data_IF_016543793989
#
_entry.id   IF_016543793989
#
_cell.length_a   1.000
_cell.length_b   1.000
_cell.length_c   1.000
_cell.angle_alpha   90.00
_cell.angle_beta   90.00
_cell.angle_gamma   90.00
#
_symmetry.space_group_name_H-M   'P 1'
#
loop_
_entity.id
_entity.type
_entity.pdbx_description
1 polymer ?
#
# COMPACT_ATOMS: atom_id res chain seq x y z
N UNK A 1 -9.02 9.42 -24.38
CA UNK A 1 -10.74 8.69 -24.44
C UNK A 1 -10.98 10.04 -23.97
N UNK A 2 -11.57 10.63 -25.08
CA UNK A 2 -12.70 11.65 -25.20
C UNK A 2 -14.21 11.38 -25.36
N UNK A 3 -14.06 10.80 -26.09
CA UNK A 3 -15.65 10.35 -26.66
C UNK A 3 -16.08 9.06 -25.96
N UNK A 4 -18.06 8.83 -25.86
CA UNK A 4 -18.12 7.65 -25.46
C UNK A 4 -17.85 6.40 -26.20
N UNK A 5 -17.23 6.30 -27.70
CA UNK A 5 -16.86 5.47 -28.36
C UNK A 5 -15.80 5.21 -28.70
N UNK A 6 -15.00 6.41 -28.08
CA UNK A 6 -13.70 6.13 -27.56
C UNK A 6 -13.46 5.23 -26.59
N UNK A 7 -14.34 5.48 -25.58
CA UNK A 7 -13.95 4.98 -24.18
C UNK A 7 -14.54 3.41 -24.51
N UNK A 8 -15.27 2.87 -25.25
CA UNK A 8 -15.97 1.73 -25.61
C UNK A 8 -14.76 0.98 -26.62
N UNK A 9 -14.06 1.75 -26.98
CA UNK A 9 -12.80 1.01 -28.18
C UNK A 9 -11.51 0.92 -27.02
N UNK A 10 -11.71 1.70 -26.34
CA UNK A 10 -10.47 1.60 -24.97
C UNK A 10 -10.79 -0.09 -24.14
N UNK A 11 -12.68 0.17 -23.54
CA UNK A 11 -12.88 -1.16 -22.76
C UNK A 11 -12.61 -2.49 -24.24
N UNK A 12 -12.79 -2.29 -25.29
CA UNK A 12 -12.98 -3.91 -25.50
C UNK A 12 -11.72 -4.01 -26.02
N UNK A 13 -11.12 -3.57 -26.73
CA UNK A 13 -9.31 -3.49 -27.37
C UNK A 13 -7.98 -3.48 -26.52
N UNK A 14 -8.50 -2.73 -24.96
CA UNK A 14 -7.52 -2.34 -24.23
C UNK A 14 -7.39 -2.78 -23.10
N UNK A 15 -8.77 -2.82 -22.48
CA UNK A 15 -8.89 -2.82 -20.99
C UNK A 15 -8.90 -4.43 -20.61
N UNK A 16 -9.77 -5.11 -21.81
CA UNK A 16 -10.43 -6.68 -21.32
C UNK A 16 -9.08 -7.48 -22.00
N UNK A 17 -8.91 -7.30 -22.74
CA UNK A 17 -7.36 -8.20 -23.67
C UNK A 17 -6.49 -7.98 -21.67
N UNK A 18 -6.13 -6.84 -21.31
CA UNK A 18 -5.33 -7.06 -20.40
C UNK A 18 -5.78 -7.52 -18.88
N UNK A 19 -7.14 -7.69 -19.17
CA UNK A 19 -7.45 -8.50 -17.58
C UNK A 19 -7.28 -9.94 -17.39
N UNK A 20 -6.91 -10.54 -18.54
CA UNK A 20 -6.37 -11.93 -18.42
C UNK A 20 -4.85 -12.15 -18.94
N UNK A 21 -4.52 -12.97 -18.25
CA UNK A 21 -3.06 -13.65 -19.12
C UNK A 21 -3.03 -13.98 -20.46
N UNK A 22 -2.28 -13.46 -21.32
CA UNK A 22 -2.57 -13.71 -22.76
C UNK A 22 -1.34 -15.12 -23.47
N UNK A 23 -1.45 -15.47 -24.69
CA UNK A 23 -0.45 -16.47 -25.00
C UNK A 23 0.74 -15.87 -25.01
N UNK A 24 1.51 -17.05 -24.97
CA UNK A 24 3.45 -16.12 -25.07
C UNK A 24 3.67 -16.29 -26.35
N UNK A 25 5.04 -15.42 -26.42
CA UNK A 25 5.23 -15.07 -27.44
C UNK A 25 5.45 -16.27 -28.79
N UNK A 26 5.91 -17.67 -28.23
CA UNK A 26 5.98 -18.91 -28.73
C UNK A 26 4.43 -19.43 -29.17
N UNK A 27 3.48 -18.75 -29.24
CA UNK A 27 1.35 -19.03 -29.10
C UNK A 27 1.16 -19.97 -27.74
N UNK A 28 2.29 -20.36 -27.08
CA UNK A 28 2.06 -21.64 -25.79
C UNK A 28 1.14 -20.78 -25.15
N UNK A 29 -0.18 -21.73 -24.52
CA UNK A 29 -1.11 -21.40 -23.29
C UNK A 29 -0.30 -20.93 -22.03
N UNK A 30 -0.69 -19.71 -21.35
CA UNK A 30 -0.45 -19.67 -20.08
C UNK A 30 -1.20 -20.75 -18.90
N UNK A 31 -0.53 -21.85 -19.42
CA UNK A 31 -0.36 -22.30 -17.92
C UNK A 31 0.18 -22.10 -16.34
N UNK A 32 -0.77 -22.80 -15.77
CA UNK A 32 -1.14 -22.34 -14.24
C UNK A 32 -1.13 -20.52 -13.95
N UNK A 33 -1.42 -19.73 -15.01
CA UNK A 33 -1.76 -18.34 -15.02
C UNK A 33 -3.11 -17.86 -14.85
N UNK A 34 -4.29 -19.20 -15.15
CA UNK A 34 -5.39 -18.70 -14.67
C UNK A 34 -6.05 -18.07 -13.45
N UNK A 35 -5.90 -16.88 -13.78
CA UNK A 35 -6.60 -15.21 -13.00
C UNK A 35 -5.03 -14.40 -12.97
N UNK A 36 -4.09 -14.14 -13.41
CA UNK A 36 -3.33 -13.42 -13.71
C UNK A 36 -3.82 -12.70 -14.44
N UNK A 37 -2.97 -11.20 -14.67
CA UNK A 37 -3.43 -10.17 -15.79
C UNK A 37 -2.00 -10.51 -17.18
N UNK A 38 -2.52 -9.94 -18.23
CA UNK A 38 -1.70 -9.98 -19.10
C UNK A 38 -0.15 -9.55 -18.56
N UNK A 39 0.55 -8.43 -17.77
CA UNK A 39 1.53 -8.91 -17.23
C UNK A 39 2.23 -10.21 -16.42
N UNK A 40 1.45 -11.02 -16.00
CA UNK A 40 1.86 -12.12 -15.80
C UNK A 40 2.46 -12.37 -14.21
N UNK A 41 1.76 -10.67 -13.75
CA UNK A 41 2.74 -10.91 -12.19
C UNK A 41 2.03 -10.73 -11.30
N UNK A 42 0.73 -9.87 -11.90
CA UNK A 42 -0.17 -9.69 -10.88
C UNK A 42 -1.44 -10.66 -10.65
N UNK A 43 -2.18 -11.19 -9.94
CA UNK A 43 -2.94 -11.88 -9.75
C UNK A 43 -4.03 -11.46 -9.34
N UNK A 44 -5.44 -11.50 -10.54
CA UNK A 44 -6.67 -10.99 -9.67
C UNK A 44 -7.35 -11.65 -8.58
N UNK A 45 -7.95 -11.24 -7.95
CA UNK A 45 -8.45 -11.38 -6.83
C UNK A 45 -10.02 -11.39 -7.25
N UNK A 46 -10.74 -12.63 -7.11
CA UNK A 46 -12.52 -12.33 -7.71
C UNK A 46 -12.21 -12.02 -8.98
N UNK A 47 -13.02 -11.03 -9.70
CA UNK A 47 -12.94 -10.44 -10.70
C UNK A 47 -13.22 -8.50 -10.37
N UNK A 48 -12.95 -8.43 -12.05
CA UNK A 48 -13.14 -6.51 -12.08
C UNK A 48 -14.92 -6.44 -11.91
N UNK A 49 -14.98 -5.19 -11.81
CA UNK A 49 -16.44 -5.03 -11.58
C UNK A 49 -16.83 -3.70 -12.73
N UNK A 50 -17.91 -3.32 -13.58
CA UNK A 50 -17.90 -2.31 -14.24
C UNK A 50 -19.43 -1.47 -13.57
N UNK A 51 -19.45 -0.48 -12.85
CA UNK A 51 -20.54 -0.11 -12.44
C UNK A 51 -20.53 1.54 -13.07
N UNK A 52 -21.64 1.56 -13.10
CA UNK A 52 -22.51 3.01 -14.05
C UNK A 52 -23.50 3.72 -12.87
N UNK A 53 -23.22 4.85 -13.00
CA UNK A 53 -24.18 5.69 -12.86
C UNK A 53 -24.65 7.09 -13.70
N UNK A 54 -26.28 6.78 -13.45
CA UNK A 54 -27.04 7.52 -14.69
C UNK A 54 -27.83 8.62 -13.71
N UNK A 55 -28.59 9.38 -14.49
CA UNK A 55 -29.78 10.34 -14.30
C UNK A 55 -30.98 9.58 -15.04
N UNK A 56 -31.66 10.15 -14.31
CA UNK A 56 -33.28 9.73 -14.36
C UNK A 56 -33.09 11.09 -16.18
N UNK A 57 -34.27 10.27 -16.96
CA UNK A 57 -34.80 11.27 -18.01
C UNK A 57 -35.67 12.51 -17.79
N UNK A 58 -35.51 13.68 -17.81
CA UNK A 58 -36.08 14.99 -17.66
C UNK A 58 -36.53 15.24 -19.04
N UNK A 59 -37.78 16.11 -18.67
CA UNK A 59 -37.92 16.97 -19.80
C UNK A 59 -37.81 18.57 -19.12
N UNK A 60 -37.44 19.25 -20.33
CA UNK A 60 -36.37 20.24 -19.88
C UNK A 60 -37.35 21.16 -20.82
N UNK A 61 -37.12 22.73 -20.72
CA UNK A 61 -37.75 23.44 -21.25
C UNK A 61 -36.65 24.31 -22.14
N UNK A 62 -36.16 24.27 -23.23
CA UNK A 62 -35.07 25.30 -23.90
C UNK A 62 -36.06 25.83 -25.24
N UNK A 63 -35.23 27.58 -24.92
CA UNK A 63 -36.40 28.46 -25.99
C UNK A 63 -37.67 28.21 -26.09
N UNK A 64 -38.47 27.73 -24.81
CA UNK A 64 -40.05 27.87 -24.71
C UNK A 64 -40.70 26.64 -25.62
N UNK A 65 -39.51 25.87 -26.14
CA UNK A 65 -40.15 24.65 -26.62
C UNK A 65 -39.63 23.34 -25.87
N UNK A 66 -41.02 22.23 -25.52
CA UNK A 66 -40.15 21.57 -24.92
C UNK A 66 -39.38 20.55 -24.79
N UNK A 67 -38.20 20.31 -24.83
CA UNK A 67 -36.69 19.82 -25.54
C UNK A 67 -37.15 18.38 -24.30
N UNK A 68 -36.96 16.83 -25.35
CA UNK A 68 -37.66 16.12 -24.65
C UNK A 68 -36.27 15.57 -23.89
N UNK A 69 -35.38 16.04 -24.11
CA UNK A 69 -33.84 15.14 -22.99
C UNK A 69 -33.00 16.25 -22.55
N UNK A 70 -32.90 16.95 -21.60
CA UNK A 70 -32.08 17.11 -20.68
C UNK A 70 -30.85 16.96 -20.19
N UNK A 71 -29.45 17.05 -20.53
CA UNK A 71 -28.19 16.40 -19.97
C UNK A 71 -27.96 17.43 -18.62
N UNK A 72 -28.88 17.22 -17.51
CA UNK A 72 -27.99 18.07 -16.67
C UNK A 72 -26.55 17.26 -15.60
N UNK A 73 -25.85 17.82 -15.07
CA UNK A 73 -25.07 17.85 -13.92
C UNK A 73 -25.98 16.30 -13.39
N UNK A 74 -24.69 15.39 -12.82
CA UNK A 74 -25.17 14.41 -11.48
C UNK A 74 -25.41 15.35 -10.69
N UNK A 75 -26.62 14.80 -9.77
CA UNK A 75 -26.85 14.79 -8.34
C UNK A 75 -27.30 14.22 -7.63
N UNK A 76 -27.34 13.68 -5.97
CA UNK A 76 -28.23 12.55 -5.35
C UNK A 76 -29.62 13.16 -5.86
N UNK A 77 -30.75 13.89 -6.04
CA UNK A 77 -32.04 14.25 -6.23
C UNK A 77 -32.11 13.74 -7.56
N UNK A 78 -31.16 14.01 -9.04
CA UNK A 78 -31.59 13.25 -10.01
C UNK A 78 -31.10 11.80 -10.57
N UNK A 79 -30.28 11.08 -9.05
CA UNK A 79 -30.07 9.87 -10.01
C UNK A 79 -31.09 8.57 -10.51
N UNK A 80 -30.72 7.85 -11.46
CA UNK A 80 -31.81 6.99 -11.35
C UNK A 80 -31.34 5.49 -10.63
N UNK A 81 -32.47 5.23 -10.14
CA UNK A 81 -32.77 3.77 -9.48
C UNK A 81 -33.64 2.92 -9.74
N UNK A 82 -34.22 2.95 -10.93
CA UNK A 82 -34.91 2.22 -11.69
C UNK A 82 -34.56 1.06 -12.32
N UNK A 83 -35.18 -0.13 -12.30
CA UNK A 83 -34.61 -1.40 -13.09
C UNK A 83 -35.56 -1.44 -14.67
N UNK A 84 -34.57 -1.45 -15.27
CA UNK A 84 -34.87 -1.85 -17.08
C UNK A 84 -34.65 -3.15 -17.39
N UNK A 85 -35.43 -3.14 -18.69
CA UNK A 85 -35.28 -4.11 -19.29
C UNK A 85 -33.51 -3.91 -20.33
N UNK A 86 -32.98 -4.64 -20.93
CA UNK A 86 -31.68 -4.88 -21.63
C UNK A 86 -32.03 -3.28 -22.47
N UNK A 87 -31.18 -2.57 -22.65
CA UNK A 87 -31.16 -1.43 -23.58
C UNK A 87 -31.83 -0.02 -23.11
N UNK A 88 -31.99 -0.18 -21.59
CA UNK A 88 -33.01 1.11 -21.21
C UNK A 88 -33.84 1.42 -21.74
N UNK A 89 -35.03 0.03 -22.15
CA UNK A 89 -36.24 -0.14 -22.57
C UNK A 89 -37.75 0.44 -21.96
N UNK A 90 -38.00 -0.59 -21.03
CA UNK A 90 -39.28 -0.46 -20.10
C UNK A 90 -38.84 -0.87 -18.90
N UNK A 91 -39.34 -0.12 -17.72
CA UNK A 91 -38.65 -0.45 -16.33
C UNK A 91 -39.67 -1.77 -16.18
N UNK A 92 -38.67 -3.17 -15.58
CA UNK A 92 -39.37 -4.23 -14.89
C UNK A 92 -38.67 -4.62 -13.55
N UNK A 93 -39.13 -5.06 -13.18
CA UNK A 93 -39.24 -6.08 -11.84
C UNK A 93 -38.68 -7.73 -12.14
N UNK A 94 -38.63 -7.78 -13.21
CA UNK A 94 -38.33 -9.30 -13.50
C UNK A 94 -36.93 -9.49 -13.37
N UNK A 95 -36.42 -10.58 -12.62
CA UNK A 95 -35.17 -11.00 -12.36
C UNK A 95 -34.73 -12.03 -13.77
N UNK A 96 -33.69 -11.27 -14.45
CA UNK A 96 -32.57 -11.93 -14.96
C UNK A 96 -31.40 -12.89 -15.06
N UNK A 97 -31.09 -13.88 -15.74
CA UNK A 97 -30.16 -14.87 -14.95
C UNK A 97 -29.09 -14.58 -15.92
N UNK A 98 -29.08 -13.54 -16.69
CA UNK A 98 -27.70 -13.43 -17.75
C UNK A 98 -26.98 -12.54 -16.89
N UNK A 99 -25.84 -12.52 -16.86
CA UNK A 99 -24.71 -11.44 -16.43
C UNK A 99 -25.10 -9.90 -17.21
N UNK A 100 -24.94 -9.86 -18.26
CA UNK A 100 -25.57 -8.69 -19.68
C UNK A 100 -27.01 -8.05 -18.75
N UNK A 101 -27.84 -9.18 -18.91
CA UNK A 101 -29.37 -8.54 -18.67
C UNK A 101 -29.50 -7.97 -17.09
N UNK A 102 -28.86 -8.77 -16.03
CA UNK A 102 -28.72 -8.12 -14.94
C UNK A 102 -28.35 -6.71 -14.74
N UNK A 103 -27.40 -6.59 -15.77
CA UNK A 103 -26.56 -5.37 -15.31
C UNK A 103 -27.28 -3.86 -15.65
N UNK A 104 -28.24 -4.08 -16.56
CA UNK A 104 -29.75 -2.93 -16.25
C UNK A 104 -30.43 -2.72 -15.06
N UNK A 105 -30.21 -3.52 -14.08
CA UNK A 105 -30.96 -3.65 -12.91
C UNK A 105 -30.15 -2.77 -11.69
N UNK A 106 -30.77 -2.00 -10.88
CA UNK A 106 -30.05 -1.20 -10.48
C UNK A 106 -29.99 -1.98 -8.90
N UNK A 107 -28.62 -1.60 -8.28
CA UNK A 107 -28.35 -2.26 -6.81
C UNK A 107 -27.86 -1.32 -5.96
N UNK A 108 -28.38 -1.22 -4.65
CA UNK A 108 -28.56 -0.22 -3.50
C UNK A 108 -26.88 0.03 -3.54
N UNK A 109 -26.06 0.47 -2.76
CA UNK A 109 -25.19 0.48 -2.16
C UNK A 109 -25.10 -0.40 -1.14
N UNK A 110 -25.87 -0.94 -0.49
CA UNK A 110 -25.67 -2.13 0.54
C UNK A 110 -25.84 -3.23 -0.15
N UNK A 111 -26.22 -3.65 -1.26
CA UNK A 111 -26.18 -5.06 -2.15
C UNK A 111 -24.83 -4.86 -2.52
N UNK A 112 -24.12 -4.03 -3.08
CA UNK A 112 -23.11 -4.02 -3.70
C UNK A 112 -22.01 -4.20 -2.68
N UNK A 113 -22.31 -3.34 -1.35
CA UNK A 113 -21.00 -3.07 -0.39
C UNK A 113 -20.02 -2.41 -0.91
N UNK A 114 -20.74 -1.19 -1.44
CA UNK A 114 -19.91 0.01 -1.96
C UNK A 114 -19.74 1.26 -1.25
N UNK A 115 -19.24 2.20 -1.37
CA UNK A 115 -19.24 3.66 -1.12
C UNK A 115 -19.17 4.81 -1.49
N UNK A 116 -19.87 5.88 -1.23
CA UNK A 116 -19.67 7.11 -2.08
C UNK A 116 -18.37 7.41 -2.84
N UNK A 117 -18.05 7.64 -4.21
CA UNK A 117 -17.28 7.84 -4.60
C UNK A 117 -16.75 9.18 -5.12
N UNK A 118 -16.05 9.73 -4.63
CA UNK A 118 -15.14 11.45 -5.15
C UNK A 118 -14.66 11.37 -6.44
N UNK A 119 -15.37 11.92 -7.04
CA UNK A 119 -14.35 12.11 -8.80
C UNK A 119 -13.81 13.01 -8.70
N UNK A 120 -13.46 14.27 -9.52
CA UNK A 120 -12.90 15.46 -10.09
C UNK A 120 -13.56 16.32 -10.38
N UNK A 121 -15.06 15.69 -11.05
CA UNK A 121 -16.12 16.28 -11.02
C UNK A 121 -17.43 16.50 -10.50
N UNK A 122 -17.68 15.31 -10.27
CA UNK A 122 -18.51 14.76 -9.03
C UNK A 122 -18.54 13.81 -7.89
N UNK A 123 -19.67 13.99 -7.06
CA UNK A 123 -19.62 13.20 -6.08
C UNK A 123 -21.04 11.88 -6.32
N UNK A 124 -20.77 10.52 -6.50
CA UNK A 124 -21.08 9.54 -6.99
C UNK A 124 -22.03 8.68 -5.64
N UNK A 125 -22.89 8.60 -5.89
CA UNK A 125 -23.50 7.48 -4.59
C UNK A 125 -23.07 5.78 -4.77
N UNK A 126 -23.15 5.02 -3.98
CA UNK A 126 -22.56 3.92 -4.07
C UNK A 126 -23.41 3.28 -4.57
N UNK A 127 -24.62 3.21 -4.96
CA UNK A 127 -25.63 2.30 -5.79
C UNK A 127 -25.04 2.76 -7.42
N UNK A 128 -26.17 1.79 -7.97
CA UNK A 128 -25.55 1.89 -9.45
C UNK A 128 -26.16 0.56 -10.51
N UNK A 129 -25.55 0.73 -11.75
CA UNK A 129 -25.82 -0.64 -12.57
C UNK A 129 -24.48 -1.69 -12.75
N UNK A 130 -24.56 -2.68 -12.49
CA UNK A 130 -23.29 -3.62 -12.38
C UNK A 130 -22.97 -4.51 -13.54
N UNK A 131 -22.18 -4.61 -14.30
CA UNK A 131 -21.55 -5.66 -14.90
C UNK A 131 -20.59 -6.30 -14.10
N UNK A 132 -20.40 -7.50 -14.25
CA UNK A 132 -19.47 -8.13 -13.65
C UNK A 132 -18.32 -9.22 -14.46
N UNK A 133 -17.03 -8.88 -14.90
CA UNK A 133 -16.11 -9.26 -15.95
C UNK A 133 -15.66 -10.86 -15.14
N UNK A 134 -17.01 -11.42 -15.35
CA UNK A 134 -16.52 -12.79 -14.91
C UNK A 134 -16.57 -13.87 -16.26
N UNK A 135 -15.90 -15.34 -16.05
CA UNK A 135 -15.77 -16.03 -17.03
C UNK A 135 -14.18 -16.07 -17.75
N UNK A 136 -14.25 -16.54 -19.20
CA UNK A 136 -13.26 -16.48 -20.26
C UNK A 136 -13.03 -15.51 -20.98
N UNK A 137 -12.12 -14.82 -21.34
CA UNK A 137 -12.11 -13.81 -22.39
C UNK A 137 -12.72 -13.49 -23.46
N UNK A 138 -13.23 -15.40 -24.35
CA UNK A 138 -14.22 -14.41 -25.16
C UNK A 138 -15.37 -14.33 -24.80
N UNK A 139 -16.16 -15.30 -23.75
CA UNK A 139 -17.15 -14.65 -23.42
C UNK A 139 -17.04 -13.52 -22.72
N UNK A 140 -16.35 -12.49 -22.33
CA UNK A 140 -15.74 -11.23 -21.84
C UNK A 140 -16.06 -10.20 -23.56
N UNK A 141 -15.50 -10.43 -23.99
CA UNK A 141 -15.75 -9.92 -25.37
C UNK A 141 -17.03 -10.15 -25.80
N UNK A 142 -17.90 -11.28 -25.87
CA UNK A 142 -19.02 -11.44 -26.76
C UNK A 142 -20.13 -10.52 -26.26
N UNK A 143 -19.98 -10.44 -24.74
CA UNK A 143 -20.86 -9.92 -23.58
C UNK A 143 -20.65 -8.03 -23.89
N UNK A 144 -19.85 -7.94 -23.89
CA UNK A 144 -19.28 -6.40 -24.34
C UNK A 144 -19.77 -6.44 -25.47
N UNK A 145 -19.35 -6.55 -26.31
CA UNK A 145 -20.60 -6.07 -27.46
C UNK A 145 -21.52 -6.08 -27.63
N UNK A 146 -22.13 -7.22 -27.06
CA UNK A 146 -23.25 -6.94 -26.57
C UNK A 146 -24.18 -5.73 -25.95
N UNK A 147 -23.14 -6.02 -24.85
CA UNK A 147 -23.64 -4.06 -23.90
C UNK A 147 -23.70 -2.72 -25.00
N UNK A 148 -22.59 -3.24 -26.14
CA UNK A 148 -22.27 -1.76 -26.78
C UNK A 148 -23.29 -1.92 -27.38
N UNK A 149 -24.34 -2.66 -28.35
CA UNK A 149 -25.11 -2.90 -29.01
C UNK A 149 -25.43 -2.49 -28.55
N UNK A 150 -26.87 -2.45 -27.30
CA UNK A 150 -27.40 -2.12 -26.48
C UNK A 150 -27.25 -1.19 -25.53
N UNK A 151 -26.42 -0.44 -25.95
CA UNK A 151 -25.96 1.16 -26.04
C UNK A 151 -25.99 1.12 -24.19
N UNK A 152 -25.57 0.35 -23.31
CA UNK A 152 -25.40 0.19 -22.00
C UNK A 152 -24.41 1.63 -21.44
N UNK A 153 -23.84 2.33 -21.76
CA UNK A 153 -22.97 3.40 -21.64
C UNK A 153 -23.94 4.44 -23.25
N UNK A 154 -24.68 5.38 -22.36
CA UNK A 154 -25.28 6.86 -22.99
C UNK A 154 -24.92 7.74 -22.53
N UNK A 155 -25.60 8.51 -23.13
CA UNK A 155 -25.81 10.26 -23.04
C UNK A 155 -26.48 10.61 -21.41
N UNK A 156 -26.91 9.59 -20.85
CA UNK A 156 -27.68 9.76 -19.39
C UNK A 156 -26.24 9.58 -18.27
N UNK A 157 -25.39 8.80 -18.95
CA UNK A 157 -24.35 8.27 -18.21
C UNK A 157 -23.90 8.88 -18.05
N UNK A 158 -23.11 9.29 -16.33
CA UNK A 158 -22.34 10.47 -15.74
C UNK A 158 -20.99 9.69 -15.09
N UNK A 159 -21.47 8.96 -14.42
CA UNK A 159 -19.83 7.91 -14.27
C UNK A 159 -20.11 6.77 -14.90
N UNK A 160 -18.87 6.17 -15.15
CA UNK A 160 -18.25 4.42 -15.26
C UNK A 160 -17.26 4.02 -14.67
N UNK A 161 -17.39 3.32 -13.09
CA UNK A 161 -16.24 3.00 -12.16
C UNK A 161 -15.81 1.14 -12.36
N UNK A 162 -14.92 1.04 -12.98
CA UNK A 162 -14.16 -0.22 -12.95
C UNK A 162 -13.63 -0.21 -11.97
N UNK A 163 -13.67 -1.09 -11.13
CA UNK A 163 -13.07 -1.82 -9.93
C UNK A 163 -12.45 -3.11 -10.01
N UNK A 164 -11.02 -3.34 -9.31
CA UNK A 164 -10.69 -4.52 -9.43
C UNK A 164 -9.57 -4.84 -8.11
N UNK A 165 -8.88 -5.59 -7.45
CA UNK A 165 -8.14 -6.31 -6.72
C UNK A 165 -7.06 -7.22 -6.97
N UNK A 166 -5.86 -6.78 -7.35
CA UNK A 166 -5.16 -7.14 -7.86
C UNK A 166 -3.75 -7.57 -6.14
N UNK A 167 -3.48 -9.21 -6.75
CA UNK A 167 -2.07 -8.75 -5.85
C UNK A 167 -1.01 -9.99 -6.45
N UNK A 168 -0.03 -9.46 -6.34
CA UNK A 168 1.73 -9.25 -7.06
C UNK A 168 2.42 -10.53 -5.47
N UNK A 169 1.85 -11.80 -6.13
CA UNK A 169 2.99 -12.84 -4.89
C UNK A 169 4.40 -12.37 -4.73
N UNK A 170 5.24 -11.65 -6.16
CA UNK A 170 6.67 -11.71 -5.73
C UNK A 170 6.68 -10.61 -5.00
N UNK A 171 5.75 -9.74 -4.18
CA UNK A 171 6.47 -8.52 -3.57
C UNK A 171 4.86 -8.88 -2.42
N UNK A 172 4.41 -9.70 -2.57
CA UNK A 172 3.47 -9.99 -1.70
C UNK A 172 2.00 -8.76 -1.09
N UNK A 173 1.78 -7.92 -2.10
CA UNK A 173 1.54 -7.03 -1.92
C UNK A 173 -0.04 -7.21 -2.67
N UNK A 174 -1.11 -6.13 -1.87
CA UNK A 174 -2.56 -6.19 -2.32
C UNK A 174 -2.60 -4.39 -3.03
N UNK A 175 -3.48 -4.27 -4.22
CA UNK A 175 -3.51 -3.18 -4.96
C UNK A 175 -5.28 -3.38 -5.53
N UNK A 176 -5.28 -2.66 -4.68
CA UNK A 176 -6.49 -1.93 -5.36
C UNK A 176 -6.35 -0.95 -6.32
N UNK A 177 -7.26 -1.33 -7.69
CA UNK A 177 -7.13 -0.13 -8.90
C UNK A 177 -8.44 0.28 -9.09
N UNK A 178 -8.83 1.26 -9.34
CA UNK A 178 -9.83 1.95 -9.47
C UNK A 178 -9.84 2.95 -11.03
N UNK A 179 -10.70 2.87 -12.31
CA UNK A 179 -10.69 3.48 -13.30
C UNK A 179 -11.99 4.17 -13.15
N UNK A 180 -12.13 5.05 -12.91
CA UNK A 180 -13.33 6.38 -13.53
C UNK A 180 -13.23 7.00 -14.56
N UNK A 181 -14.46 6.65 -15.19
CA UNK A 181 -14.65 7.59 -16.75
C UNK A 181 -15.88 8.60 -16.13
N UNK A 182 -15.66 9.91 -16.06
CA UNK A 182 -16.42 11.02 -15.78
C UNK A 182 -17.50 11.59 -16.97
N UNK A 183 -18.51 11.85 -17.31
CA UNK A 183 -19.15 12.04 -18.65
C UNK A 183 -20.29 12.70 -18.35
N UNK A 184 -19.33 14.31 -19.01
CA UNK A 184 -20.34 15.40 -18.48
C UNK A 184 -21.11 15.78 -19.33
N UNK A 185 -21.80 16.44 -19.04
CA UNK A 185 -23.21 17.33 -19.86
C UNK A 185 -22.46 17.55 -21.10
N UNK A 186 -22.01 18.05 -21.26
CA UNK A 186 -21.09 18.94 -22.68
C UNK A 186 -20.65 17.55 -23.52
N UNK A 187 -21.05 16.48 -23.22
CA UNK A 187 -20.85 15.17 -24.00
C UNK A 187 -19.47 14.98 -23.65
N UNK A 188 -18.36 15.47 -22.46
CA UNK A 188 -16.94 15.19 -23.01
C UNK A 188 -16.08 13.65 -21.76
N UNK A 189 -15.64 13.26 -21.84
CA UNK A 189 -15.29 11.92 -21.26
C UNK A 189 -14.00 12.13 -20.67
N UNK A 190 -13.95 12.03 -19.38
CA UNK A 190 -12.42 12.81 -18.36
C UNK A 190 -12.34 11.53 -17.67
N UNK A 191 -11.33 10.42 -17.86
CA UNK A 191 -11.10 9.14 -17.26
C UNK A 191 -10.06 10.03 -16.35
N UNK A 192 -10.29 8.67 -15.25
CA UNK A 192 -8.61 9.26 -14.15
C UNK A 192 -8.42 7.67 -13.47
N UNK A 193 -7.56 7.54 -13.28
CA UNK A 193 -7.52 5.98 -12.33
C UNK A 193 -5.72 5.85 -11.09
N UNK A 194 -6.82 5.16 -9.96
CA UNK A 194 -5.92 5.48 -8.95
C UNK A 194 -5.49 3.89 -8.63
N UNK A 195 -4.43 4.03 -8.48
CA UNK A 195 -3.97 2.23 -7.78
C UNK A 195 -3.60 2.70 -6.12
N UNK A 196 -3.86 1.91 -5.39
CA UNK A 196 -3.65 2.25 -3.78
C UNK A 196 -3.21 0.59 -3.68
N UNK A 197 -1.64 0.57 -3.09
CA UNK A 197 -1.24 -0.58 -2.68
C UNK A 197 -1.21 -0.19 -1.25
N UNK A 198 -2.13 -1.41 -0.80
CA UNK A 198 -1.93 -1.85 0.87
C UNK A 198 -0.87 -2.16 1.48
N UNK A 199 -0.38 -1.41 2.54
CA UNK A 199 0.96 -1.55 3.07
C UNK A 199 1.09 -1.38 4.46
N UNK A 200 1.68 -2.59 5.52
CA UNK A 200 1.88 -2.85 6.69
C UNK A 200 2.25 -1.33 7.41
N UNK A 201 3.43 -0.31 6.92
CA UNK A 201 4.24 0.41 7.91
C UNK A 201 2.32 1.72 7.35
N UNK A 202 1.50 1.52 6.49
CA UNK A 202 0.63 2.61 6.87
C UNK A 202 -0.31 2.06 7.90
N UNK A 203 -0.77 1.10 8.48
CA UNK A 203 -1.29 0.28 9.03
C UNK A 203 -0.88 1.07 10.41
N UNK A 204 0.60 0.38 10.80
CA UNK A 204 1.24 1.21 11.65
C UNK A 204 1.19 2.47 12.06
N UNK A 205 1.65 3.37 11.15
CA UNK A 205 1.20 5.01 11.36
C UNK A 205 0.17 4.91 11.89
N UNK A 206 -0.94 4.78 11.20
CA UNK A 206 -2.35 4.34 11.54
C UNK A 206 -2.96 3.90 13.30
N UNK A 207 -2.41 3.41 13.63
CA UNK A 207 -2.28 2.38 14.93
C UNK A 207 -1.55 3.44 16.26
N UNK A 208 -0.28 3.93 15.72
CA UNK A 208 0.47 4.66 16.51
C UNK A 208 -0.34 6.26 16.70
N UNK A 209 -0.54 6.68 15.59
CA UNK A 209 -1.50 7.80 15.27
C UNK A 209 -2.77 7.91 16.21
N UNK A 210 -3.82 6.84 16.06
CA UNK A 210 -4.45 6.58 17.21
C UNK A 210 -4.55 6.35 18.76
N UNK A 211 -3.67 5.65 19.08
CA UNK A 211 -2.98 5.72 20.51
C UNK A 211 -2.47 6.63 21.00
N UNK A 212 -1.82 7.42 19.98
CA UNK A 212 -1.04 8.74 20.54
C UNK A 212 -2.16 9.62 20.79
N UNK A 213 -3.40 9.48 19.87
CA UNK A 213 -4.85 10.87 20.07
C UNK A 213 -5.34 10.48 21.44
N UNK A 214 -5.12 8.99 21.67
CA UNK A 214 -6.09 8.41 23.09
C UNK A 214 -5.59 8.90 23.92
N UNK A 215 -3.58 8.36 24.51
CA UNK A 215 -3.13 8.92 25.53
C UNK A 215 -2.87 10.51 25.67
N UNK A 216 -3.20 11.31 24.58
CA UNK A 216 -2.69 12.81 24.61
C UNK A 216 -4.05 13.06 25.60
N UNK A 217 -5.27 12.87 24.88
CA UNK A 217 -6.44 13.17 25.42
C UNK A 217 -6.28 12.79 27.06
N UNK A 218 -6.18 11.68 26.99
CA UNK A 218 -6.07 10.95 28.81
C UNK A 218 -5.04 11.96 29.45
N UNK A 219 -4.08 12.23 28.88
CA UNK A 219 -3.13 13.10 29.46
C UNK A 219 -3.32 14.62 29.96
N UNK A 220 -4.45 15.36 29.07
CA UNK A 220 -5.38 16.69 28.81
C UNK A 220 -5.75 16.32 30.32
N UNK A 221 -7.48 15.03 30.27
CA UNK A 221 -7.86 15.27 31.49
C UNK A 221 -7.32 14.78 32.60
N UNK A 222 -5.96 14.04 32.73
CA UNK A 222 -5.10 14.25 33.86
C UNK A 222 -4.62 15.50 34.26
N UNK A 223 -3.88 16.44 33.17
CA UNK A 223 -3.37 17.92 33.76
C UNK A 223 -4.56 18.64 33.95
N UNK A 224 -5.76 18.82 33.77
CA UNK A 224 -7.19 19.31 34.20
C UNK A 224 -7.62 19.43 35.24
N UNK A 225 -7.49 17.83 35.50
CA UNK A 225 -8.00 17.45 37.25
C UNK A 225 -6.67 17.81 38.08
N UNK A 226 -5.36 18.16 38.17
CA UNK A 226 -4.15 18.59 38.49
C UNK A 226 -4.27 20.36 38.50
N UNK A 227 -4.29 20.84 37.63
CA UNK A 227 -4.50 22.32 37.61
C UNK A 227 -5.61 23.09 38.74
N UNK A 228 -7.14 21.93 38.44
CA UNK A 228 -8.22 22.28 38.97
C UNK A 228 -7.75 22.20 40.60
N UNK A 229 -7.14 21.04 40.95
CA UNK A 229 -6.25 20.94 42.68
C UNK A 229 -5.90 22.02 42.77
N UNK A 230 -4.65 22.25 42.27
CA UNK A 230 -3.64 23.37 42.27
C UNK A 230 -4.85 24.40 42.56
N UNK A 231 -5.82 25.29 41.60
CA UNK A 231 -6.52 26.30 41.73
C UNK A 231 -7.00 26.17 43.43
N UNK A 232 -7.77 25.13 43.62
CA UNK A 232 -8.36 25.06 45.08
C UNK A 232 -7.50 24.96 46.45
N UNK A 233 -6.51 24.67 45.96
CA UNK A 233 -5.26 24.34 47.18
C UNK A 233 -4.31 25.81 47.19
N UNK A 234 -4.53 26.63 46.45
CA UNK A 234 -3.67 28.08 46.56
C UNK A 234 -2.07 27.75 46.16
N UNK A 235 -1.91 26.78 45.53
CA UNK A 235 -0.94 25.80 45.31
C UNK A 235 0.29 25.39 46.87
N UNK A 236 -0.44 25.26 48.01
CA UNK A 236 0.36 24.73 48.86
C UNK A 236 0.27 23.20 48.78
N UNK A 237 -0.81 22.64 48.07
CA UNK A 237 -0.36 20.81 48.17
C UNK A 237 0.71 20.44 47.12
N UNK A 238 1.18 19.07 47.79
CA UNK A 238 2.19 18.77 46.99
C UNK A 238 1.91 17.51 46.05
N UNK A 239 1.89 18.30 44.42
CA UNK A 239 1.14 17.02 43.33
C UNK A 239 2.51 15.68 42.64
N UNK A 240 1.74 14.79 42.88
CA UNK A 240 3.08 13.87 42.21
C UNK A 240 2.68 14.15 40.65
N UNK A 241 3.63 14.55 39.86
CA UNK A 241 3.88 14.44 38.65
C UNK A 241 4.23 13.50 38.06
N UNK A 242 5.08 12.26 38.47
CA UNK A 242 5.40 11.29 38.36
C UNK A 242 5.08 10.65 37.23
N UNK A 243 3.50 10.30 37.33
CA UNK A 243 2.64 9.58 36.62
C UNK A 243 2.09 10.46 34.95
N UNK A 244 2.03 11.40 34.94
CA UNK A 244 2.35 12.39 33.90
C UNK A 244 3.59 12.40 33.40
N UNK A 245 4.12 12.26 33.90
CA UNK A 245 5.97 12.48 33.28
C UNK A 245 5.72 10.75 32.64
N UNK A 246 5.42 10.06 33.04
CA UNK A 246 5.64 8.70 32.40
C UNK A 246 4.77 8.36 31.40
N UNK A 247 3.50 9.04 31.29
CA UNK A 247 2.42 8.95 30.01
C UNK A 247 3.56 9.96 29.20
N UNK A 248 4.11 10.76 28.97
CA UNK A 248 4.19 11.96 28.36
C UNK A 248 5.46 11.36 27.86
N UNK A 249 6.16 10.18 28.65
CA UNK A 249 7.66 9.39 27.83
C UNK A 249 6.66 8.53 27.17
N UNK A 250 5.99 7.57 27.13
CA UNK A 250 4.99 6.89 26.44
C UNK A 250 4.36 7.50 24.98
N UNK A 251 3.95 8.40 25.37
CA UNK A 251 3.55 9.49 24.05
C UNK A 251 4.53 9.69 23.36
N UNK A 252 5.99 9.85 23.46
CA UNK A 252 7.02 10.91 22.80
C UNK A 252 7.43 9.18 22.29
N UNK A 253 7.83 7.87 22.67
CA UNK A 253 7.61 7.09 22.13
C UNK A 253 6.86 6.60 20.50
N UNK A 254 5.71 6.64 21.11
CA UNK A 254 4.74 6.48 20.19
C UNK A 254 4.58 7.19 18.88
N UNK A 255 5.47 8.85 19.32
CA UNK A 255 5.48 9.76 18.25
C UNK A 255 6.32 9.68 17.64
N UNK A 256 7.29 8.89 17.98
CA UNK A 256 8.95 8.28 17.58
C UNK A 256 8.01 7.16 16.70
N UNK A 257 7.88 6.22 17.15
CA UNK A 257 7.51 5.17 16.08
C UNK A 257 6.43 5.52 15.13
N UNK A 258 5.56 6.56 14.98
CA UNK A 258 5.08 7.24 13.80
C UNK A 258 6.06 7.84 13.48
N UNK A 259 7.21 8.73 13.52
CA UNK A 259 8.05 9.27 12.63
C UNK A 259 9.10 8.34 11.77
N UNK A 260 9.08 7.01 12.36
CA UNK A 260 9.89 5.68 12.02
C UNK A 260 9.21 5.21 10.84
N UNK A 261 7.97 4.83 11.02
CA UNK A 261 7.36 4.66 10.08
C UNK A 261 7.11 5.56 8.75
N UNK A 262 6.87 6.87 8.99
CA UNK A 262 7.03 8.20 8.16
C UNK A 262 8.56 7.97 7.58
N UNK A 263 9.57 7.72 8.10
CA UNK A 263 11.00 7.34 7.44
C UNK A 263 10.65 6.04 6.16
N UNK A 264 10.12 5.22 6.38
CA UNK A 264 10.33 4.06 5.93
C UNK A 264 9.17 4.89 4.82
N UNK A 265 8.18 4.81 4.77
CA UNK A 265 7.13 5.58 3.75
C UNK A 265 8.40 6.66 2.98
N UNK A 266 9.00 7.44 3.67
CA UNK A 266 9.63 8.69 2.79
C UNK A 266 10.48 7.62 1.90
N UNK A 267 11.65 6.75 1.90
CA UNK A 267 12.30 5.85 1.36
C UNK A 267 11.86 5.15 -0.22
N UNK A 268 10.33 4.99 0.04
CA UNK A 268 9.78 4.48 -1.25
C UNK A 268 9.47 5.84 -2.72
N UNK A 269 9.42 7.05 -1.50
CA UNK A 269 9.84 8.33 -2.41
C UNK A 269 10.56 8.39 -2.86
N UNK A 270 11.82 7.85 -2.66
CA UNK A 270 13.21 8.12 -3.07
C UNK A 270 13.54 6.60 -3.98
N UNK A 271 12.75 5.88 -4.08
CA UNK A 271 12.91 4.53 -5.10
C UNK A 271 12.95 5.08 -6.52
N UNK A 272 13.01 6.35 -6.95
CA UNK A 272 13.60 6.84 -7.97
C UNK A 272 15.02 6.75 -8.16
N UNK A 273 15.85 7.00 -7.03
CA UNK A 273 16.86 6.96 -7.28
C UNK A 273 17.55 5.23 -7.24
N UNK A 274 18.29 5.50 -8.77
CA UNK A 274 18.78 3.82 -9.33
C UNK A 274 20.00 3.52 -7.87
N UNK A 275 20.42 3.77 -7.37
CA UNK A 275 21.70 3.38 -6.22
C UNK A 275 20.76 2.90 -4.92
N UNK A 276 19.69 3.59 -4.83
CA UNK A 276 18.98 3.44 -3.56
C UNK A 276 17.97 2.01 -4.08
N UNK A 277 17.78 1.62 -5.04
CA UNK A 277 17.14 1.04 -5.99
C UNK A 277 17.93 -0.38 -6.25
N UNK A 278 18.81 -0.03 -6.46
CA UNK A 278 19.87 -1.48 -6.47
C UNK A 278 20.13 -1.64 -5.06
N UNK A 279 20.31 -1.07 -4.14
CA UNK A 279 20.71 -1.73 -2.82
C UNK A 279 19.54 -2.25 -1.66
N UNK A 280 18.25 -1.54 -2.51
CA UNK A 280 16.94 -2.59 -1.93
C UNK A 280 16.76 -3.85 -2.35
N UNK A 281 17.21 -3.92 -3.87
CA UNK A 281 16.95 -5.59 -4.70
C UNK A 281 18.46 -6.01 -4.00
N UNK A 282 19.58 -5.96 -3.55
CA UNK A 282 20.70 -6.37 -2.98
C UNK A 282 20.34 -6.81 -1.71
N UNK A 283 19.42 -6.18 -1.19
CA UNK A 283 18.75 -6.47 -0.03
C UNK A 283 17.85 -7.58 0.19
N UNK A 284 17.37 -7.53 -0.90
CA UNK A 284 16.12 -8.50 -1.22
C UNK A 284 16.75 -10.17 -1.86
N UNK A 285 17.83 -9.88 -2.60
CA UNK A 285 18.43 -11.31 -2.96
C UNK A 285 19.00 -12.06 -1.59
N UNK A 286 19.86 -11.15 -0.82
CA UNK A 286 20.45 -11.45 0.69
C UNK A 286 19.29 -11.73 1.77
N UNK A 287 18.12 -11.96 1.61
CA UNK A 287 17.06 -11.90 2.21
C UNK A 287 17.17 -13.28 3.17
N UNK A 288 17.01 -14.28 2.14
CA UNK A 288 17.30 -15.52 2.45
C UNK A 288 18.45 -16.48 3.68
N UNK A 289 19.24 -16.15 2.92
CA UNK A 289 21.07 -15.89 3.67
C UNK A 289 21.39 -15.41 5.00
N UNK A 290 21.15 -14.12 4.69
CA UNK A 290 20.55 -12.93 5.88
C UNK A 290 20.01 -13.66 7.05
N UNK A 291 18.79 -13.99 6.99
CA UNK A 291 17.86 -14.91 7.70
C UNK A 291 18.63 -16.11 8.23
N UNK A 292 19.43 -17.10 7.63
CA UNK A 292 20.10 -18.19 8.35
C UNK A 292 20.75 -17.76 8.98
N UNK A 293 21.42 -16.68 8.14
CA UNK A 293 22.65 -16.59 8.87
C UNK A 293 22.80 -16.03 10.70
N UNK A 294 21.57 -14.95 10.70
CA UNK A 294 21.00 -14.14 11.77
C UNK A 294 20.83 -15.23 12.36
N UNK A 295 19.78 -16.50 12.20
CA UNK A 295 19.47 -17.29 13.07
C UNK A 295 20.89 -18.19 14.06
N UNK A 296 22.30 -18.29 13.04
CA UNK A 296 23.35 -19.38 12.90
C UNK A 296 23.90 -18.03 14.21
N UNK A 297 23.74 -16.62 14.08
CA UNK A 297 25.03 -15.39 14.74
C UNK A 297 24.28 -15.51 16.01
N UNK A 298 22.68 -15.57 15.87
CA UNK A 298 21.94 -15.73 17.75
C UNK A 298 22.56 -16.94 18.25
N UNK A 299 22.35 -17.88 17.53
CA UNK A 299 22.46 -19.34 18.96
C UNK A 299 24.21 -19.43 19.19
N UNK A 300 25.18 -18.53 18.39
CA UNK A 300 26.44 -18.37 18.86
C UNK A 300 26.44 -16.87 20.12
N UNK A 301 25.57 -16.03 19.65
CA UNK A 301 25.44 -14.89 20.47
C UNK A 301 25.00 -14.98 21.81
N UNK A 302 23.96 -16.07 22.01
CA UNK A 302 22.75 -16.58 23.20
C UNK A 302 23.96 -17.82 24.11
N UNK A 303 25.01 -18.40 23.18
CA UNK A 303 25.86 -19.12 24.01
C UNK A 303 26.90 -18.35 24.67
N UNK A 304 27.31 -17.05 24.25
CA UNK A 304 28.59 -16.18 24.82
C UNK A 304 27.53 -15.70 25.33
N UNK A 305 26.14 -15.27 25.32
CA UNK A 305 26.00 -14.51 26.52
C UNK A 305 25.49 -15.50 27.93
N UNK A 306 24.65 -16.29 27.66
CA UNK A 306 24.96 -17.26 29.05
C UNK A 306 26.14 -17.47 29.78
N UNK A 307 27.42 -17.94 28.46
CA UNK A 307 28.53 -18.18 29.19
C UNK A 307 29.45 -17.10 29.94
N UNK A 308 28.86 -15.63 29.52
CA UNK A 308 29.66 -14.06 30.14
C UNK A 308 28.96 -13.90 31.40
N UNK A 309 27.25 -14.46 31.28
CA UNK A 309 26.78 -13.99 32.45
C UNK A 309 26.85 -14.84 33.56
N UNK A 310 26.74 -16.24 33.52
CA UNK A 310 27.30 -17.16 34.71
C UNK A 310 28.93 -17.03 35.00
N UNK A 311 29.83 -16.41 34.44
CA UNK A 311 31.56 -16.39 34.96
C UNK A 311 31.58 -14.62 35.29
N UNK A 312 30.59 -13.85 34.85
CA UNK A 312 30.99 -12.63 35.58
C UNK A 312 29.87 -11.80 36.16
N UNK A 313 28.40 -12.26 36.26
CA UNK A 313 27.91 -11.99 37.12
C UNK A 313 27.87 -11.34 38.34
N UNK A 314 28.00 -12.21 38.88
CA UNK A 314 29.16 -11.92 40.39
C UNK A 314 30.37 -10.72 40.48
N UNK A 315 31.10 -10.88 39.50
CA UNK A 315 32.47 -9.78 39.44
C UNK A 315 31.66 -8.52 38.84
N UNK A 316 31.00 -8.26 37.64
CA UNK A 316 31.21 -7.31 36.73
C UNK A 316 29.33 -6.93 37.02
N UNK A 317 29.63 -5.26 37.15
CA UNK A 317 28.31 -4.73 37.21
C UNK A 317 27.41 -4.66 35.83
N UNK A 318 27.99 -4.70 34.81
CA UNK A 318 28.09 -4.98 33.21
C UNK A 318 27.26 -6.14 33.12
N UNK A 319 27.56 -7.13 33.80
CA UNK A 319 27.47 -8.71 33.85
C UNK A 319 26.33 -8.68 34.89
N UNK A 320 25.53 -7.78 35.49
CA UNK A 320 24.67 -8.44 36.29
C UNK A 320 23.30 -9.11 36.09
N UNK A 321 22.51 -8.47 35.41
CA UNK A 321 21.02 -9.23 34.14
C UNK A 321 21.96 -9.61 32.78
N UNK A 322 21.11 -10.02 32.88
CA UNK A 322 21.54 -11.27 31.10
C UNK A 322 20.94 -9.77 29.86
N UNK A 323 20.22 -9.15 30.36
CA UNK A 323 20.55 -7.74 29.32
C UNK A 323 21.49 -6.99 29.57
N UNK A 324 21.59 -6.36 30.51
CA UNK A 324 23.00 -5.55 30.79
C UNK A 324 24.43 -6.67 30.24
N UNK A 325 24.47 -7.88 30.41
CA UNK A 325 25.49 -9.04 29.57
C UNK A 325 25.44 -8.63 28.13
N UNK A 326 23.89 -8.59 27.52
CA UNK A 326 23.94 -8.85 26.28
C UNK A 326 23.85 -7.04 25.73
N UNK A 327 23.72 -6.46 26.51
CA UNK A 327 24.23 -4.48 26.12
C UNK A 327 25.94 -4.24 25.92
N UNK A 328 26.53 -5.15 27.32
CA UNK A 328 28.14 -5.42 26.85
C UNK A 328 28.41 -5.80 25.81
N UNK A 329 28.05 -7.42 25.39
CA UNK A 329 28.33 -8.30 24.49
C UNK A 329 28.41 -7.31 23.32
N UNK A 330 27.15 -6.47 22.82
CA UNK A 330 27.11 -5.86 21.53
C UNK A 330 28.35 -4.20 21.71
N UNK A 331 28.26 -3.75 22.87
CA UNK A 331 29.44 -2.91 22.95
C UNK A 331 30.66 -3.26 22.75
N UNK A 332 30.97 -4.61 23.23
CA UNK A 332 32.26 -5.24 22.19
C UNK A 332 32.35 -5.61 21.37
N UNK A 333 30.89 -5.79 20.20
CA UNK A 333 30.87 -5.97 19.32
C UNK A 333 31.53 -4.65 18.51
N UNK A 334 30.95 -3.55 19.04
CA UNK A 334 31.56 -2.30 18.43
C UNK A 334 32.83 -1.76 18.69
N UNK A 335 33.66 -2.68 19.29
CA UNK A 335 35.10 -2.49 19.81
C UNK A 335 34.85 -1.26 20.45
N UNK A 336 33.71 -1.11 21.39
CA UNK A 336 33.81 0.47 22.46
C UNK A 336 34.11 -0.03 24.07
N UNK A 337 34.47 -1.29 24.26
CA UNK A 337 34.70 -2.01 25.52
C UNK A 337 35.87 -1.74 26.14
N UNK A 338 36.30 -1.67 27.32
CA UNK A 338 37.65 -1.34 28.06
C UNK A 338 37.65 -3.31 28.52
N UNK A 339 38.83 -3.67 27.91
CA UNK A 339 38.97 -4.75 28.68
C UNK A 339 39.62 -5.09 29.57
N UNK A 340 40.27 -4.06 30.79
CA UNK A 340 40.58 -3.86 31.68
C UNK A 340 39.82 -4.62 32.63
N UNK A 341 38.20 -4.16 32.99
CA UNK A 341 37.43 -5.29 33.43
C UNK A 341 37.65 -6.69 33.53
N UNK A 342 37.38 -7.22 32.31
CA UNK A 342 37.85 -8.77 32.22
C UNK A 342 38.95 -9.31 32.88
N UNK A 343 39.92 -8.56 32.78
CA UNK A 343 41.09 -9.10 33.05
C UNK A 343 41.28 -8.93 34.30
N UNK A 344 40.94 -8.27 35.17
CA UNK A 344 41.42 -7.77 36.14
C UNK A 344 40.00 -9.16 37.39
N UNK A 345 39.01 -9.47 36.57
CA UNK A 345 37.35 -10.15 37.14
C UNK A 345 38.06 -11.62 36.90
N UNK A 346 39.29 -12.29 35.94
CA UNK A 346 39.51 -13.24 35.99
C UNK A 346 40.99 -13.55 34.90
N UNK A 347 42.18 -13.35 35.65
CA UNK A 347 43.40 -13.45 34.83
C UNK A 347 43.68 -14.40 33.64
N UNK A 348 43.20 -15.42 33.64
CA UNK A 348 43.07 -15.98 32.15
C UNK A 348 41.53 -16.13 31.68
N UNK A 349 40.46 -16.61 32.37
CA UNK A 349 39.34 -16.77 31.74
C UNK A 349 38.54 -15.49 31.04
N UNK A 350 38.53 -14.70 31.49
CA UNK A 350 38.11 -13.59 30.82
C UNK A 350 38.92 -13.13 29.80
N UNK A 351 40.46 -12.86 29.62
CA UNK A 351 41.19 -12.89 28.31
C UNK A 351 40.60 -14.14 27.20
N UNK A 352 40.61 -14.79 27.53
CA UNK A 352 40.63 -16.18 26.88
C UNK A 352 38.74 -15.73 26.29
N UNK A 353 37.99 -15.94 27.21
CA UNK A 353 36.38 -15.34 26.48
C UNK A 353 36.15 -14.52 25.68
N UNK A 354 36.73 -13.62 25.59
CA UNK A 354 37.28 -11.87 25.49
C UNK A 354 37.49 -12.55 23.91
N UNK A 355 38.61 -12.87 23.44
CA UNK A 355 39.50 -12.97 22.20
C UNK A 355 38.82 -14.04 21.24
N UNK A 356 38.45 -15.21 22.34
CA UNK A 356 37.16 -16.34 21.21
C UNK A 356 36.12 -15.89 20.92
N UNK A 357 35.31 -14.74 21.50
CA UNK A 357 33.98 -13.81 20.89
C UNK A 357 34.71 -13.16 20.11
N UNK A 358 35.60 -12.26 20.43
CA UNK A 358 36.15 -11.94 18.87
C UNK A 358 36.55 -12.46 17.57
N UNK A 359 37.29 -13.10 18.21
CA UNK A 359 37.61 -14.07 16.61
C UNK A 359 36.61 -14.85 15.92
N UNK A 360 35.74 -15.26 17.09
CA UNK A 360 34.13 -15.90 16.48
C UNK A 360 33.00 -14.44 15.89
N UNK A 361 32.94 -13.68 16.73
CA UNK A 361 31.74 -13.04 16.56
C UNK A 361 32.58 -11.57 15.23
N UNK A 362 33.54 -11.14 15.40
CA UNK A 362 34.01 -9.92 14.90
C UNK A 362 34.62 -10.34 13.63
N UNK A 363 35.94 -11.68 13.72
CA UNK A 363 36.13 -11.71 12.67
C UNK A 363 35.45 -12.94 11.21
N UNK A 364 35.06 -14.16 12.10
CA UNK A 364 34.63 -14.59 11.49
C UNK A 364 32.98 -14.48 11.09
N UNK A 365 32.23 -13.66 11.99
CA UNK A 365 30.37 -13.85 11.49
C UNK A 365 30.07 -12.35 10.77
N UNK A 366 31.29 -11.15 10.83
CA UNK A 366 31.30 -10.05 10.28
C UNK A 366 31.88 -10.10 8.60
N UNK A 367 32.61 -10.81 8.86
CA UNK A 367 33.46 -11.62 7.44
C UNK A 367 32.33 -12.27 6.33
N UNK A 368 31.91 -13.18 7.18
CA UNK A 368 30.55 -14.16 6.63
C UNK A 368 29.31 -12.97 6.03
N UNK A 369 28.91 -12.30 6.99
CA UNK A 369 27.97 -10.97 6.72
C UNK A 369 27.96 -10.52 5.50
N UNK A 370 29.52 -9.42 5.24
CA UNK A 370 29.92 -9.00 4.41
C UNK A 370 30.04 -9.63 3.23
N UNK A 371 30.65 -11.25 3.25
CA UNK A 371 30.59 -12.17 2.00
C UNK A 371 29.20 -11.83 1.37
N UNK A 372 27.93 -12.12 2.29
CA UNK A 372 26.68 -12.57 1.55
C UNK A 372 25.88 -11.46 1.16
N UNK A 373 26.43 -9.99 1.71
CA UNK A 373 25.82 -9.09 0.83
C UNK A 373 26.69 -8.42 -0.33
N UNK A 374 28.37 -9.03 -0.77
CA UNK A 374 28.64 -8.85 -1.75
C UNK A 374 27.93 -9.65 -3.22
N UNK A 375 28.07 -11.22 -2.42
CA UNK A 375 27.72 -11.96 -3.36
C UNK A 375 26.35 -11.85 -4.37
N UNK A 376 25.30 -11.33 -2.80
CA UNK A 376 23.93 -10.96 -3.12
C UNK A 376 23.72 -9.38 -4.07
N UNK A 377 25.10 -8.31 -4.24
CA UNK A 377 24.84 -7.56 -4.90
C UNK A 377 25.56 -7.40 -6.14
N UNK A 378 26.45 -8.18 -6.67
CA UNK A 378 26.93 -9.01 -7.74
C UNK A 378 25.62 -9.77 -8.84
N UNK A 379 25.09 -10.33 -7.61
CA UNK A 379 23.74 -11.13 -8.57
C UNK A 379 22.28 -10.02 -8.92
N UNK A 380 22.53 -8.79 -7.30
CA UNK A 380 21.13 -7.77 -8.13
C UNK A 380 21.88 -7.22 -9.43
N UNK A 381 23.35 -6.78 -9.61
CA UNK A 381 23.92 -5.86 -10.22
C UNK A 381 23.60 -6.39 -11.50
N UNK A 382 23.79 -7.93 -11.74
CA UNK A 382 24.18 -8.20 -13.11
C UNK A 382 22.23 -8.82 -13.95
N UNK A 383 21.72 -8.51 -13.06
CA UNK A 383 20.12 -8.39 -13.13
C UNK A 383 19.21 -7.16 -13.32
N UNK A 384 20.25 -6.21 -13.22
CA UNK A 384 19.43 -4.83 -13.60
C UNK A 384 18.95 -4.78 -14.71
N UNK A 385 17.24 -4.56 -14.73
CA UNK A 385 16.34 -4.65 -16.12
C UNK A 385 16.49 -3.22 -16.51
N UNK A 386 16.93 -3.08 -18.44
CA UNK A 386 16.95 -1.52 -18.94
C UNK A 386 15.58 -0.95 -18.90
N UNK A 387 14.67 -1.94 -18.45
CA UNK A 387 13.18 -1.05 -18.27
C UNK A 387 12.96 -0.59 -17.08
N UNK A 388 13.84 -0.46 -16.08
CA UNK A 388 13.39 -0.03 -14.90
C UNK A 388 14.02 1.24 -14.84
N UNK A 389 15.19 1.72 -16.07
CA UNK A 389 16.14 3.18 -16.16
C UNK A 389 15.28 3.74 -17.33
N UNK A 390 14.29 2.85 -17.59
CA UNK A 390 13.37 3.93 -19.01
C UNK A 390 12.52 4.88 -18.06
N UNK A 391 11.77 3.78 -16.88
CA UNK A 391 11.20 4.42 -16.15
C UNK A 391 11.09 5.15 -15.33
N UNK A 392 12.59 5.38 -14.53
CA UNK A 392 13.20 6.39 -13.85
C UNK A 392 13.18 7.98 -15.21
N UNK A 393 13.64 7.74 -16.34
CA UNK A 393 14.08 8.63 -17.33
C UNK A 393 12.57 9.39 -17.93
N UNK A 394 11.61 8.50 -17.61
CA UNK A 394 10.30 9.25 -18.00
C UNK A 394 9.84 10.35 -16.56
N UNK A 395 9.99 9.45 -15.74
CA UNK A 395 9.15 9.68 -14.16
C UNK A 395 10.50 11.30 -13.98
N UNK A 396 11.41 11.28 -14.00
CA UNK A 396 12.22 12.43 -14.44
C UNK A 396 12.27 13.33 -14.99
N UNK A 397 12.11 13.26 -16.28
CA UNK A 397 11.32 13.82 -17.57
C UNK A 397 10.10 14.54 -16.81
N UNK A 398 9.38 14.22 -16.05
CA UNK A 398 7.81 14.77 -15.83
C UNK A 398 7.78 15.34 -14.94
N UNK A 399 8.57 15.16 -13.74
CA UNK A 399 9.02 15.55 -12.36
C UNK A 399 9.92 17.51 -12.63
N UNK A 400 11.07 17.39 -13.99
CA UNK A 400 11.39 18.49 -14.78
C UNK A 400 10.60 19.49 -15.68
N UNK A 401 9.83 18.77 -15.99
CA UNK A 401 7.99 19.48 -16.46
C UNK A 401 7.35 20.00 -15.76
N UNK A 402 7.00 19.37 -14.85
CA UNK A 402 6.05 20.17 -13.08
C UNK A 402 6.90 21.20 -12.78
N UNK A 403 8.61 21.05 -12.19
CA UNK A 403 9.22 21.95 -11.67
C UNK A 403 9.94 23.42 -12.41
N UNK A 404 9.58 22.97 -13.84
CA UNK A 404 9.58 24.29 -14.56
C UNK A 404 10.95 24.71 -15.19
N UNK A 405 11.72 23.57 -14.71
CA UNK A 405 13.63 23.59 -15.14
C UNK A 405 13.59 22.72 -16.56
N UNK A 406 13.14 23.11 -17.83
CA UNK A 406 13.62 22.95 -18.80
C UNK A 406 15.47 23.25 -18.72
N UNK A 407 16.26 22.62 -18.98
CA UNK A 407 17.32 22.53 -19.46
C UNK A 407 18.00 21.78 -20.67
N UNK A 408 17.25 22.48 -21.67
CA UNK A 408 17.59 21.82 -22.84
C UNK A 408 18.94 21.27 -23.23
N UNK A 409 19.39 20.63 -22.86
CA UNK A 409 20.79 19.82 -23.50
C UNK A 409 20.76 19.49 -25.21
N UNK A 410 20.87 20.34 -25.97
CA UNK A 410 21.14 20.00 -27.52
C UNK A 410 22.25 19.08 -27.48
#
# INVERSE_FOLDING_TARGET
>A
VSTIDDYWNWLENSFVENIRAQQWYNGEAPRNLSGYINDKTNRFIGWATMRQLRIKSQLCLANNEIILTCQYEYSLSNEDKHSYQPGWLNETKETYSSSVSQSFQYKSSKDLDTYTYVGDYGVYEGGGYVYEFRGRLVDLQSNLSTLHQLGWIDDKTRAVIIQLTLYNPNVQLFTSVTFLAEFLSSSGVYPTARFEPFNFYEVGIIVCAWTSVGIYIWRYHQCERIGQLFKETNGYVYINLQFASYVNDILTILLGFSCFFGTIKSIKLLRFNQRLCLFIETLRYARTELISFSMMFSIIFIAFLSLFYLIFSGKISSCSSLLDTARMLFEITLMKFDAHELIEASAFLGPFCFSLFIILVIFICMSMFVSIINDSFRLARENVDPHNQQIFSFMLKKFQRWTGTLIEFN
#
